data_IF_051779892819
#
_entry.id   IF_051779892819
#
_cell.length_a   1.000
_cell.length_b   1.000
_cell.length_c   1.000
_cell.angle_alpha   90.00
_cell.angle_beta   90.00
_cell.angle_gamma   90.00
#
_symmetry.space_group_name_H-M   'P 1'
#
loop_
_entity.id
_entity.type
_entity.pdbx_description
1 polymer ?
#
# COMPACT_ATOMS: atom_id res chain seq x y z
N UNK A 1 -6.49 9.64 -4.93
CA UNK A 1 -5.13 9.99 -5.36
C UNK A 1 -4.05 8.78 -5.04
N UNK A 2 -4.23 7.65 -6.06
CA UNK A 2 -3.11 6.57 -6.01
C UNK A 2 -1.71 7.10 -5.57
N UNK A 3 -1.44 6.43 -4.51
CA UNK A 3 -0.09 6.80 -3.77
C UNK A 3 -0.04 5.26 -3.83
N UNK A 4 0.60 4.95 -5.09
CA UNK A 4 1.21 3.13 -5.28
C UNK A 4 2.71 3.92 -4.03
N UNK A 5 2.68 3.07 -2.90
CA UNK A 5 3.95 3.40 -2.33
C UNK A 5 5.34 3.40 -2.93
N UNK A 6 5.80 4.57 -3.38
CA UNK A 6 6.80 4.66 -4.54
C UNK A 6 7.75 3.49 -4.35
N UNK A 7 8.48 3.75 -3.02
CA UNK A 7 9.35 2.49 -2.95
C UNK A 7 9.11 0.92 -2.72
N UNK A 8 7.57 0.75 -2.76
CA UNK A 8 7.17 -0.65 -3.33
C UNK A 8 7.83 -1.16 -4.62
N UNK A 9 7.55 -0.01 -5.49
CA UNK A 9 7.94 0.24 -6.87
C UNK A 9 9.41 0.02 -7.50
N UNK A 10 9.77 0.82 -6.47
CA UNK A 10 11.28 0.71 -6.34
C UNK A 10 12.46 -0.29 -6.48
N UNK A 11 11.64 -1.41 -5.70
CA UNK A 11 12.22 -2.48 -5.73
C UNK A 11 11.76 -3.81 -6.15
N UNK A 12 10.67 -3.17 -7.39
CA UNK A 12 10.13 -4.44 -8.32
C UNK A 12 10.36 -4.56 -9.35
N UNK A 13 10.29 -5.61 -10.05
CA UNK A 13 10.83 -5.88 -11.29
C UNK A 13 9.17 -6.52 -11.99
N UNK A 14 9.09 -5.86 -12.80
CA UNK A 14 7.73 -6.41 -13.64
C UNK A 14 8.06 -7.02 -14.69
N UNK A 15 7.75 -8.49 -15.11
CA UNK A 15 7.41 -8.84 -16.15
C UNK A 15 6.64 -9.19 -16.85
N UNK A 16 5.90 -8.33 -18.30
CA UNK A 16 4.42 -8.49 -18.62
C UNK A 16 4.90 -9.41 -20.18
N UNK A 17 4.09 -10.20 -19.73
CA UNK A 17 3.87 -11.33 -21.29
C UNK A 17 2.80 -10.92 -21.47
N UNK A 18 2.59 -10.13 -23.17
CA UNK A 18 1.67 -10.46 -24.31
C UNK A 18 1.92 -11.61 -24.83
N UNK A 19 1.01 -12.79 -24.47
CA UNK A 19 0.74 -14.09 -25.83
C UNK A 19 0.25 -13.32 -27.31
N UNK A 20 -0.73 -12.20 -27.36
CA UNK A 20 -1.19 -11.97 -28.98
C UNK A 20 0.23 -11.47 -29.48
N UNK A 21 0.83 -10.36 -28.74
CA UNK A 21 1.94 -9.67 -29.47
C UNK A 21 3.11 -10.33 -29.48
N UNK A 22 3.29 -11.47 -28.78
CA UNK A 22 4.77 -12.11 -28.80
C UNK A 22 5.81 -11.37 -27.91
N UNK A 23 5.07 -10.54 -27.20
CA UNK A 23 6.33 -9.78 -26.72
C UNK A 23 6.46 -9.73 -25.57
N UNK A 24 7.45 -9.53 -24.28
CA UNK A 24 7.79 -9.93 -23.23
C UNK A 24 8.92 -8.51 -22.75
N UNK A 25 7.82 -7.73 -22.01
CA UNK A 25 8.50 -6.47 -21.61
C UNK A 25 8.95 -6.67 -19.83
N UNK A 26 10.21 -5.53 -19.76
CA UNK A 26 10.74 -6.19 -17.94
C UNK A 26 11.04 -4.81 -17.92
N UNK A 27 10.47 -4.47 -16.98
CA UNK A 27 10.56 -3.31 -15.99
C UNK A 27 11.40 -3.57 -14.58
N UNK A 28 12.15 -2.71 -14.20
CA UNK A 28 12.73 -2.89 -13.16
C UNK A 28 12.53 -1.37 -12.48
N UNK A 29 12.48 -1.58 -10.86
CA UNK A 29 12.36 -0.27 -9.79
C UNK A 29 13.93 0.41 -10.14
N UNK A 30 13.43 1.57 -9.26
CA UNK A 30 14.68 2.25 -9.30
C UNK A 30 15.83 1.70 -8.12
N UNK A 31 15.34 0.68 -7.09
CA UNK A 31 16.14 0.47 -5.70
C UNK A 31 15.97 -0.94 -6.23
N UNK A 32 15.91 -1.80 -7.42
CA UNK A 32 16.26 -2.84 -7.63
C UNK A 32 17.28 -3.30 -7.87
N UNK A 33 18.18 -2.21 -8.44
CA UNK A 33 19.79 -2.38 -8.92
C UNK A 33 20.45 -3.14 -9.78
N UNK A 34 19.28 -3.06 -10.96
CA UNK A 34 19.21 -4.34 -11.83
C UNK A 34 19.99 -3.35 -13.19
N UNK A 35 21.07 -3.84 -13.70
CA UNK A 35 21.13 -3.15 -14.90
C UNK A 35 20.40 -3.74 -15.93
N UNK A 36 20.43 -2.52 -17.45
CA UNK A 36 19.46 -2.96 -18.66
C UNK A 36 20.26 -4.25 -18.96
N UNK A 37 21.80 -4.45 -19.09
CA UNK A 37 21.94 -5.89 -20.07
C UNK A 37 22.05 -7.13 -18.60
N UNK A 38 21.89 -6.94 -17.59
CA UNK A 38 21.20 -8.08 -16.99
C UNK A 38 19.71 -8.89 -17.01
N UNK A 39 18.63 -7.72 -17.80
CA UNK A 39 17.16 -7.74 -18.00
C UNK A 39 17.45 -8.32 -19.41
N UNK A 40 18.12 -7.60 -20.08
CA UNK A 40 18.56 -8.15 -21.82
C UNK A 40 19.28 -9.79 -21.30
N UNK A 41 20.09 -10.00 -20.45
CA UNK A 41 21.02 -11.26 -20.55
C UNK A 41 19.54 -12.07 -20.23
N UNK A 42 18.60 -11.55 -19.69
CA UNK A 42 17.77 -12.52 -18.57
C UNK A 42 16.86 -13.09 -20.04
N UNK A 43 15.89 -12.36 -20.83
CA UNK A 43 15.42 -12.65 -22.03
C UNK A 43 16.13 -13.47 -22.87
N UNK A 44 17.43 -13.24 -23.59
CA UNK A 44 18.29 -14.12 -24.72
C UNK A 44 18.56 -15.42 -24.08
N UNK A 45 19.22 -15.45 -23.10
CA UNK A 45 19.49 -16.64 -22.34
C UNK A 45 17.36 -17.57 -22.72
N UNK A 46 16.45 -17.10 -22.22
CA UNK A 46 15.47 -17.83 -22.37
C UNK A 46 14.57 -17.75 -23.55
N UNK A 47 15.34 -16.84 -25.13
CA UNK A 47 14.51 -17.06 -26.11
C UNK A 47 14.13 -18.24 -26.78
N UNK A 48 14.69 -19.05 -26.70
CA UNK A 48 14.76 -20.22 -27.25
C UNK A 48 13.20 -21.06 -26.66
N UNK A 49 12.83 -20.84 -25.72
CA UNK A 49 11.77 -21.17 -25.08
C UNK A 49 10.43 -20.50 -24.98
N UNK A 50 10.52 -19.20 -25.12
CA UNK A 50 9.97 -17.91 -25.94
C UNK A 50 9.15 -18.62 -27.53
N UNK A 51 10.21 -18.57 -28.12
CA UNK A 51 10.08 -19.46 -29.99
C UNK A 51 9.46 -20.93 -29.56
N UNK A 52 10.13 -21.27 -28.64
CA UNK A 52 9.00 -22.77 -28.74
C UNK A 52 7.53 -22.81 -28.44
N UNK A 53 7.52 -21.80 -28.13
CA UNK A 53 5.89 -21.66 -26.98
C UNK A 53 5.63 -22.51 -25.59
N UNK A 54 6.67 -22.48 -24.87
CA UNK A 54 7.15 -23.01 -23.75
C UNK A 54 7.32 -21.42 -22.80
N UNK A 55 6.46 -20.50 -22.62
CA UNK A 55 6.13 -19.00 -21.65
C UNK A 55 6.42 -19.86 -20.45
N UNK A 56 5.95 -20.41 -19.99
CA UNK A 56 6.11 -20.85 -18.71
C UNK A 56 8.13 -20.81 -18.05
N UNK A 57 8.52 -21.85 -18.52
CA UNK A 57 9.78 -21.91 -18.79
C UNK A 57 10.59 -20.95 -19.02
N UNK A 58 10.60 -20.39 -20.11
CA UNK A 58 11.21 -19.01 -20.39
C UNK A 58 10.65 -17.93 -19.17
N UNK A 59 9.75 -17.87 -18.79
CA UNK A 59 9.35 -16.95 -17.88
C UNK A 59 9.80 -17.49 -16.42
N UNK A 60 9.74 -18.30 -15.99
CA UNK A 60 10.78 -19.18 -14.80
C UNK A 60 12.43 -19.57 -14.95
N UNK A 61 12.93 -19.13 -16.17
CA UNK A 61 14.32 -19.04 -16.44
C UNK A 61 14.81 -17.55 -16.16
N UNK A 62 14.00 -16.85 -16.66
CA UNK A 62 13.97 -15.19 -16.08
C UNK A 62 14.23 -14.65 -14.88
N UNK A 63 13.02 -15.19 -14.55
CA UNK A 63 12.69 -15.08 -13.01
C UNK A 63 13.91 -15.20 -11.98
N UNK A 64 14.79 -16.34 -12.70
CA UNK A 64 15.60 -17.05 -11.61
C UNK A 64 16.92 -16.43 -11.75
N UNK A 65 17.37 -16.09 -13.02
CA UNK A 65 18.07 -15.00 -13.56
C UNK A 65 18.55 -13.71 -12.38
N UNK A 66 16.86 -13.00 -13.12
CA UNK A 66 17.12 -11.57 -12.61
C UNK A 66 17.07 -12.16 -10.92
N UNK A 67 16.24 -13.06 -9.89
CA UNK A 67 16.82 -12.93 -8.71
C UNK A 67 17.91 -13.03 -8.08
N UNK A 68 18.70 -13.74 -8.78
CA UNK A 68 20.32 -14.32 -8.56
C UNK A 68 20.99 -13.24 -8.63
N UNK A 69 20.73 -12.15 -9.72
CA UNK A 69 21.84 -10.59 -10.15
C UNK A 69 21.03 -9.80 -9.07
N UNK A 70 19.60 -9.99 -8.50
CA UNK A 70 18.87 -8.95 -7.61
C UNK A 70 20.11 -9.31 -6.10
N UNK A 71 20.17 -10.44 -5.72
CA UNK A 71 20.37 -11.22 -4.86
C UNK A 71 21.86 -10.62 -4.66
N UNK A 72 22.75 -10.21 -5.50
CA UNK A 72 23.73 -10.10 -5.87
C UNK A 72 24.28 -9.07 -5.91
N UNK A 73 23.35 -7.94 -6.07
CA UNK A 73 23.40 -6.47 -6.31
C UNK A 73 23.35 -6.23 -4.81
N UNK A 74 22.61 -7.03 -3.91
CA UNK A 74 21.71 -6.24 -2.85
C UNK A 74 22.82 -7.40 -1.73
N UNK A 75 23.93 -8.13 -1.91
CA UNK A 75 24.89 -8.71 -0.74
C UNK A 75 26.16 -8.11 -0.31
N UNK A 76 26.50 -6.82 -1.21
CA UNK A 76 27.75 -5.66 -0.94
C UNK A 76 27.48 -4.82 0.48
N UNK A 77 26.69 -5.36 1.18
CA UNK A 77 27.31 -4.12 3.01
C UNK A 77 26.79 -5.06 4.01
N UNK A 78 28.24 -5.43 4.32
CA UNK A 78 28.47 -6.35 5.92
C UNK A 78 29.16 -5.24 6.32
N UNK A 79 28.54 -3.89 7.28
CA UNK A 79 29.65 -3.59 8.19
C UNK A 79 29.88 -4.03 9.24
N UNK A 80 31.24 -4.70 9.48
CA UNK A 80 31.67 -5.06 10.50
C UNK A 80 31.20 -4.48 11.99
N UNK A 81 31.13 -5.23 13.29
CA UNK A 81 30.71 -4.90 14.10
C UNK A 81 32.25 -4.04 15.07
N UNK A 82 31.82 -3.32 15.14
CA UNK A 82 32.89 -2.31 16.39
C UNK A 82 32.26 -2.67 17.76
N UNK A 83 32.54 -3.48 18.34
CA UNK A 83 32.92 -3.54 20.34
C UNK A 83 33.30 -2.55 20.50
N UNK A 84 33.10 -1.69 21.52
CA UNK A 84 33.50 -0.89 22.60
C UNK A 84 32.78 -0.81 24.16
N UNK A 85 32.74 -1.63 24.94
CA UNK A 85 32.94 -1.20 26.13
C UNK A 85 32.88 -0.33 26.98
N UNK A 86 32.17 0.85 27.89
CA UNK A 86 32.51 0.64 29.23
C UNK A 86 31.45 1.82 29.86
N UNK A 87 31.44 1.28 31.16
CA UNK A 87 30.75 1.91 32.75
C UNK A 87 30.77 3.09 33.55
N UNK A 88 29.36 2.90 34.02
CA UNK A 88 29.08 3.54 35.20
C UNK A 88 29.43 5.04 35.08
N UNK A 89 28.78 5.56 36.42
CA UNK A 89 28.23 5.81 37.91
C UNK A 89 27.54 6.32 38.28
N UNK A 90 26.60 5.44 39.45
CA UNK A 90 25.50 6.03 40.17
C UNK A 90 25.17 7.33 40.70
N UNK A 91 24.03 7.39 40.91
CA UNK A 91 24.13 8.55 42.19
C UNK A 91 22.30 8.53 42.97
N UNK A 92 22.39 8.36 44.26
CA UNK A 92 21.36 7.52 45.29
C UNK A 92 20.40 8.56 45.44
N UNK A 93 19.00 8.60 45.82
CA UNK A 93 17.95 9.14 46.34
C UNK A 93 18.14 9.83 47.79
N UNK A 94 17.48 10.16 48.38
CA UNK A 94 16.09 9.22 49.24
C UNK A 94 14.49 9.80 48.73
N UNK A 95 13.70 8.68 49.86
CA UNK A 95 12.40 8.38 50.04
C UNK A 95 11.83 9.48 50.73
N UNK A 96 10.40 9.68 50.91
CA UNK A 96 9.02 9.13 51.35
C UNK A 96 7.88 9.78 51.48
N UNK A 97 6.82 9.44 52.33
CA UNK A 97 5.07 8.98 51.85
C UNK A 97 4.34 9.44 52.65
N UNK A 98 2.99 8.79 52.60
CA UNK A 98 2.02 9.09 51.64
C UNK A 98 0.70 9.69 52.11
N UNK A 99 -0.18 9.68 51.42
CA UNK A 99 -2.15 10.00 51.83
C UNK A 99 -3.19 9.91 50.62
N UNK A 100 -4.02 8.96 51.27
CA UNK A 100 -5.04 8.92 50.81
C UNK A 100 -6.03 8.99 49.42
N UNK A 101 -7.13 8.08 49.41
CA UNK A 101 -8.00 8.22 48.59
C UNK A 101 -9.14 8.79 48.84
N UNK A 102 -9.96 9.58 47.63
CA UNK A 102 -11.82 9.84 48.05
C UNK A 102 -11.67 10.42 46.69
N UNK A 103 -13.08 9.37 46.08
CA UNK A 103 -13.85 9.48 44.81
C UNK A 103 -13.93 11.00 44.44
N UNK A 104 -13.75 11.24 43.32
CA UNK A 104 -13.92 12.39 42.38
C UNK A 104 -14.59 12.19 41.27
N UNK A 105 -16.26 11.61 40.88
CA UNK A 105 -15.90 11.14 39.61
C UNK A 105 -15.72 12.74 38.87
N UNK A 106 -14.77 12.43 38.24
CA UNK A 106 -14.32 14.27 36.78
C UNK A 106 -14.58 13.11 35.87
N UNK A 107 -16.27 13.44 34.86
CA UNK A 107 -16.26 13.66 33.83
C UNK A 107 -15.47 14.33 32.98
N UNK A 108 -14.39 13.66 31.88
CA UNK A 108 -13.89 14.57 31.20
C UNK A 108 -14.25 14.94 30.10
N UNK A 109 -14.96 16.17 29.71
CA UNK A 109 -15.71 16.39 28.32
C UNK A 109 -14.59 15.62 27.54
N UNK A 110 -15.66 14.59 27.16
CA UNK A 110 -14.90 14.00 25.71
C UNK A 110 -14.01 14.48 24.62
N UNK A 111 -13.23 14.85 24.69
CA UNK A 111 -12.81 15.40 23.73
C UNK A 111 -12.61 15.11 22.34
N UNK A 112 -12.93 15.71 21.27
CA UNK A 112 -13.10 15.15 19.88
C UNK A 112 -12.16 14.35 19.68
N UNK A 113 -12.02 13.17 18.61
CA UNK A 113 -10.82 12.32 18.38
C UNK A 113 -9.92 13.33 17.72
N UNK A 114 -8.67 13.65 18.35
CA UNK A 114 -7.73 14.10 17.99
C UNK A 114 -7.45 13.13 16.94
N UNK A 115 -7.43 13.76 15.73
CA UNK A 115 -7.13 12.74 14.47
C UNK A 115 -5.45 12.43 14.51
N UNK A 116 -5.47 11.36 14.37
CA UNK A 116 -4.13 10.15 15.04
C UNK A 116 -3.24 10.60 13.65
N UNK A 117 -2.07 11.89 14.45
CA UNK A 117 -1.15 12.32 12.97
C UNK A 117 0.04 11.09 13.00
N UNK A 118 0.03 11.38 11.67
CA UNK A 118 1.45 10.17 11.31
C UNK A 118 2.32 10.91 11.17
N UNK A 119 2.73 12.01 11.38
CA UNK A 119 3.79 12.80 11.04
C UNK A 119 5.38 12.02 12.03
N UNK A 120 4.56 11.16 13.29
CA UNK A 120 5.55 10.82 14.43
C UNK A 120 5.64 9.25 14.08
N UNK A 121 5.10 8.51 13.04
CA UNK A 121 5.25 7.63 12.78
C UNK A 121 6.13 6.78 11.96
N UNK A 122 7.52 6.21 12.37
CA UNK A 122 7.91 5.93 11.93
C UNK A 122 7.83 5.11 10.19
N UNK A 123 8.82 5.45 9.26
CA UNK A 123 8.11 4.86 7.81
C UNK A 123 7.66 3.72 7.69
N UNK A 124 8.79 2.53 8.49
CA UNK A 124 8.40 1.67 8.34
C UNK A 124 6.89 0.58 8.51
N UNK A 125 6.59 1.59 9.87
CA UNK A 125 5.51 1.02 10.93
C UNK A 125 4.56 1.71 9.70
N UNK A 126 4.29 2.66 9.09
CA UNK A 126 3.03 3.51 8.65
C UNK A 126 1.94 2.53 7.84
N UNK A 127 2.33 1.86 6.69
CA UNK A 127 1.45 0.90 6.27
C UNK A 127 0.76 0.16 7.47
N UNK A 128 0.90 -0.89 8.49
CA UNK A 128 0.63 -1.60 9.41
C UNK A 128 -0.09 -0.98 10.32
N UNK A 129 0.77 1.09 10.77
CA UNK A 129 -0.33 1.61 11.59
C UNK A 129 -1.98 1.98 10.94
N UNK A 130 -1.78 2.35 9.22
CA UNK A 130 -3.12 2.27 8.69
C UNK A 130 -3.77 1.53 8.94
N UNK A 131 -3.31 -0.03 8.15
CA UNK A 131 -4.02 -1.24 8.44
C UNK A 131 -4.94 -1.53 9.43
N UNK A 132 -3.78 -1.30 10.92
CA UNK A 132 -4.40 -1.35 12.35
C UNK A 132 -5.46 -0.25 12.90
N UNK A 133 -5.49 1.02 12.09
CA UNK A 133 -6.30 1.72 12.26
C UNK A 133 -7.78 1.04 11.50
N UNK A 134 -7.82 0.98 10.35
CA UNK A 134 -8.90 0.10 9.24
C UNK A 134 -9.29 -1.12 10.63
N UNK A 135 -8.57 -2.02 10.85
CA UNK A 135 -8.89 -3.16 11.76
C UNK A 135 -9.83 -2.79 13.17
N UNK A 136 -9.04 -1.72 13.83
CA UNK A 136 -9.54 -1.17 14.98
C UNK A 136 -11.18 -0.25 14.84
N UNK A 137 -11.44 0.44 13.61
CA UNK A 137 -11.95 0.90 12.72
C UNK A 137 -13.59 0.16 12.51
N UNK A 138 -13.25 -0.91 11.84
CA UNK A 138 -13.84 -2.10 11.55
C UNK A 138 -14.37 -2.75 12.52
N UNK A 139 -13.35 -3.71 13.39
CA UNK A 139 -13.32 -4.45 13.91
C UNK A 139 -13.68 -4.55 15.47
N UNK A 140 -13.37 -3.51 16.00
CA UNK A 140 -12.87 -3.00 17.38
C UNK A 140 -11.71 -2.88 17.77
N UNK A 141 -11.38 -3.04 19.20
CA UNK A 141 -10.02 -2.27 19.70
C UNK A 141 -9.97 -3.27 20.67
N UNK A 142 -9.91 -4.56 20.32
CA UNK A 142 -9.52 -5.96 21.60
C UNK A 142 -8.23 -5.83 21.29
N UNK A 143 -7.96 -5.87 22.57
CA UNK A 143 -5.96 -6.45 22.16
C UNK A 143 -5.92 -7.76 22.14
N UNK A 144 -6.74 -8.75 22.74
CA UNK A 144 -6.34 -10.47 22.63
C UNK A 144 -6.59 -10.45 20.64
N UNK A 145 -7.46 -9.58 20.46
CA UNK A 145 -7.92 -9.92 18.54
C UNK A 145 -7.36 -9.37 17.58
N UNK A 146 -6.12 -8.71 18.06
CA UNK A 146 -6.03 -7.72 16.85
C UNK A 146 -5.20 -7.82 15.77
N UNK A 147 -4.54 -8.64 16.27
CA UNK A 147 -3.63 -9.45 15.06
C UNK A 147 -4.85 -10.32 14.46
N UNK A 148 -6.05 -11.01 14.61
CA UNK A 148 -6.66 -11.93 13.62
C UNK A 148 -8.02 -10.15 12.94
N UNK A 149 -8.35 -9.51 13.66
CA UNK A 149 -8.84 -8.69 12.84
C UNK A 149 -8.16 -7.79 11.78
N UNK A 150 -6.57 -7.26 11.81
CA UNK A 150 -5.43 -7.05 11.04
C UNK A 150 -5.73 -7.93 9.65
N UNK A 151 -5.80 -9.18 10.24
CA UNK A 151 -5.12 -10.39 8.91
C UNK A 151 -6.80 -10.48 8.14
N UNK A 152 -7.81 -9.98 8.80
CA UNK A 152 -9.07 -10.25 8.12
C UNK A 152 -9.18 -9.17 7.54
N UNK A 153 -8.86 -7.72 7.75
CA UNK A 153 -8.66 -7.10 7.04
C UNK A 153 -7.40 -7.14 5.54
N UNK A 154 -6.78 -7.13 5.82
CA UNK A 154 -5.91 -7.41 4.36
C UNK A 154 -6.18 -8.60 3.61
N UNK A 155 -6.58 -9.47 3.98
CA UNK A 155 -6.87 -10.80 3.28
C UNK A 155 -8.43 -10.39 2.35
N UNK A 156 -9.54 -9.46 3.02
CA UNK A 156 -10.68 -8.92 2.50
C UNK A 156 -10.34 -8.10 1.34
N UNK A 157 -9.17 -6.91 1.66
CA UNK A 157 -8.80 -6.04 0.85
C UNK A 157 -8.18 -6.81 -0.50
N UNK A 158 -7.57 -7.82 -0.41
CA UNK A 158 -6.62 -8.56 -1.32
C UNK A 158 -7.94 -8.99 -1.88
N UNK A 159 -9.01 -9.98 -1.48
CA UNK A 159 -9.80 -10.17 -2.61
C UNK A 159 -11.01 -9.64 -2.96
N UNK A 160 -11.04 -8.46 -2.60
CA UNK A 160 -11.42 -7.17 -3.25
C UNK A 160 -10.78 -6.67 -4.71
N UNK A 161 -9.58 -6.37 -4.25
CA UNK A 161 -8.27 -6.37 -5.08
C UNK A 161 -8.55 -6.96 -6.67
N UNK A 162 -8.34 -8.59 -5.88
CA UNK A 162 -8.55 -9.50 -7.21
C UNK A 162 -10.22 -9.63 -7.60
N UNK A 163 -10.90 -9.10 -7.07
CA UNK A 163 -12.18 -8.92 -8.04
C UNK A 163 -12.36 -7.99 -8.84
N UNK A 164 -11.77 -6.81 -8.84
CA UNK A 164 -11.47 -5.40 -9.22
C UNK A 164 -10.87 -6.09 -10.55
N UNK A 165 -9.87 -6.31 -10.65
CA UNK A 165 -8.60 -6.39 -11.54
C UNK A 165 -9.60 -7.61 -12.81
N UNK A 166 -10.67 -8.62 -12.10
CA UNK A 166 -11.74 -9.22 -13.50
C UNK A 166 -13.16 -8.48 -13.54
N UNK A 167 -12.97 -7.65 -12.85
CA UNK A 167 -14.37 -7.08 -13.47
C UNK A 167 -14.70 -5.91 -14.46
N UNK A 168 -14.80 -5.75 -16.08
CA UNK A 168 -15.20 -5.39 -17.05
C UNK A 168 -15.37 -3.91 -16.48
N UNK A 169 -15.95 -3.28 -15.55
CA UNK A 169 -16.51 -1.98 -15.49
C UNK A 169 -15.36 -1.50 -14.59
N UNK A 170 -14.83 -2.13 -13.72
CA UNK A 170 -13.22 -1.20 -13.11
C UNK A 170 -12.14 -1.21 -14.05
N UNK A 171 -12.24 -2.31 -14.86
CA UNK A 171 -10.77 -2.16 -15.99
C UNK A 171 -11.01 -1.18 -16.77
N UNK A 172 -12.47 -0.51 -17.19
CA UNK A 172 -13.24 0.17 -18.08
C UNK A 172 -12.78 2.17 -17.49
N UNK A 173 -12.73 1.83 -16.23
CA UNK A 173 -12.12 2.85 -15.39
C UNK A 173 -10.72 3.39 -15.51
N UNK A 174 -9.70 2.39 -15.26
CA UNK A 174 -8.41 2.46 -15.17
C UNK A 174 -8.07 2.76 -16.75
N UNK A 175 -8.65 2.01 -17.73
CA UNK A 175 -8.30 2.77 -19.26
C UNK A 175 -8.15 4.12 -19.65
N UNK A 176 -9.75 4.66 -19.29
CA UNK A 176 -9.89 6.11 -19.36
C UNK A 176 -9.13 6.57 -18.78
N UNK A 177 -8.54 6.32 -17.39
CA UNK A 177 -7.86 7.05 -16.44
C UNK A 177 -6.83 6.92 -16.74
N UNK A 178 -6.04 6.28 -18.09
CA UNK A 178 -4.53 6.52 -18.51
C UNK A 178 -4.71 7.10 -19.87
N UNK A 179 -5.92 7.69 -20.60
CA UNK A 179 -6.40 8.50 -21.53
C UNK A 179 -5.62 9.54 -22.04
N UNK A 180 -4.61 9.81 -22.06
CA UNK A 180 -3.74 10.78 -22.38
C UNK A 180 -4.29 12.18 -23.03
N UNK A 181 -5.27 11.67 -23.82
CA UNK A 181 -6.21 12.65 -24.67
C UNK A 181 -7.02 13.37 -23.92
N UNK A 182 -7.33 12.75 -22.72
CA UNK A 182 -8.68 13.66 -21.45
C UNK A 182 -7.80 14.73 -20.87
N UNK A 183 -6.15 15.09 -20.76
CA UNK A 183 -5.63 15.84 -20.40
C UNK A 183 -5.20 15.64 -18.92
N UNK A 184 -4.94 16.35 -17.64
CA UNK A 184 -4.43 16.59 -16.62
C UNK A 184 -5.49 15.85 -15.78
N UNK A 185 -6.44 15.69 -15.85
CA UNK A 185 -7.73 15.00 -15.10
C UNK A 185 -8.72 13.86 -15.54
N UNK A 186 -7.55 13.16 -16.50
CA UNK A 186 -8.11 11.64 -16.72
C UNK A 186 -8.85 11.24 -16.04
N UNK A 187 -8.22 10.61 -14.93
CA UNK A 187 -8.53 9.60 -13.55
C UNK A 187 -9.42 10.29 -13.08
N UNK A 188 -9.89 11.51 -12.52
CA UNK A 188 -10.88 12.30 -11.93
C UNK A 188 -12.03 12.33 -13.25
N UNK A 189 -12.31 12.13 -14.43
CA UNK A 189 -13.26 12.13 -15.32
C UNK A 189 -13.77 10.85 -15.74
N UNK A 190 -12.46 9.64 -15.34
CA UNK A 190 -12.93 8.28 -15.67
C UNK A 190 -14.23 8.00 -14.62
N UNK A 191 -13.78 8.21 -12.86
CA UNK A 191 -14.57 8.10 -11.98
C UNK A 191 -15.62 8.92 -12.02
N UNK A 192 -15.92 10.55 -13.26
CA UNK A 192 -17.05 11.02 -12.87
C UNK A 192 -18.20 10.15 -13.92
N UNK A 193 -17.84 9.70 -14.92
CA UNK A 193 -18.22 8.65 -16.03
C UNK A 193 -18.95 7.41 -15.11
N UNK A 194 -18.23 6.98 -14.83
CA UNK A 194 -18.31 5.43 -13.77
C UNK A 194 -19.48 6.07 -12.97
N UNK A 195 -19.30 6.79 -12.03
CA UNK A 195 -20.86 7.14 -11.24
C UNK A 195 -21.63 7.76 -11.94
N UNK A 196 -21.91 8.41 -12.88
CA UNK A 196 -22.85 8.54 -13.62
C UNK A 196 -23.36 7.30 -14.61
N UNK A 197 -22.59 6.55 -15.13
CA UNK A 197 -22.70 5.16 -15.77
C UNK A 197 -23.36 3.98 -15.57
N UNK A 198 -22.81 3.69 -13.99
CA UNK A 198 -23.73 2.55 -12.77
C UNK A 198 -23.06 3.00 -11.74
N UNK A 199 -22.91 3.14 -11.04
CA UNK A 199 -22.37 3.53 -9.81
C UNK A 199 -23.73 4.34 -8.81
N UNK A 200 -24.03 5.20 -9.27
CA UNK A 200 -25.32 5.92 -8.86
C UNK A 200 -26.79 4.96 -9.27
N UNK A 201 -26.87 4.00 -10.30
CA UNK A 201 -27.72 3.26 -10.33
C UNK A 201 -27.83 2.22 -9.53
N UNK A 202 -26.51 1.57 -9.01
CA UNK A 202 -26.40 0.50 -8.00
C UNK A 202 -26.53 1.06 -6.14
N UNK A 203 -26.11 2.13 -6.53
CA UNK A 203 -26.51 2.94 -5.41
C UNK A 203 -27.73 2.97 -4.66
N UNK A 204 -28.44 3.70 -5.60
CA UNK A 204 -30.04 4.45 -5.39
C UNK A 204 -30.78 2.63 -5.47
N UNK A 205 -30.53 1.62 -6.49
CA UNK A 205 -30.96 0.03 -6.17
C UNK A 205 -30.70 -0.16 -5.10
N UNK A 206 -30.01 -0.61 -4.12
CA UNK A 206 -29.77 -1.27 -3.47
C UNK A 206 -29.34 -0.38 -2.07
N UNK A 207 -29.48 0.77 -1.70
CA UNK A 207 -29.14 1.63 -0.61
C UNK A 207 -30.21 1.42 0.45
N UNK A 208 -31.59 0.83 0.19
CA UNK A 208 -32.14 0.26 1.35
C UNK A 208 -31.69 -1.20 2.21
N UNK A 209 -31.22 -1.62 1.36
CA UNK A 209 -29.87 -3.04 1.83
C UNK A 209 -29.11 -2.70 2.20
N UNK A 210 -28.63 -1.61 2.32
CA UNK A 210 -26.99 -1.33 3.28
C UNK A 210 -26.94 -1.57 4.74
N UNK A 211 -25.75 -2.27 5.01
CA UNK A 211 -25.99 -2.42 6.27
C UNK A 211 -25.65 -1.02 7.03
N UNK A 212 -26.23 -0.64 7.69
CA UNK A 212 -26.11 0.87 8.82
C UNK A 212 -24.56 1.05 9.35
N UNK A 213 -23.66 0.43 9.39
CA UNK A 213 -22.74 0.28 9.77
C UNK A 213 -21.41 0.52 9.34
N UNK A 214 -21.21 2.02 8.81
CA UNK A 214 -19.86 2.05 8.78
C UNK A 214 -19.18 3.38 9.09
N UNK A 215 -18.34 3.10 10.34
CA UNK A 215 -17.57 4.17 10.49
C UNK A 215 -16.95 4.89 9.32
N UNK A 216 -17.04 5.80 9.21
CA UNK A 216 -16.40 6.69 8.04
C UNK A 216 -15.69 6.29 7.00
N UNK A 217 -16.35 7.18 5.27
CA UNK A 217 -15.44 7.44 4.74
C UNK A 217 -14.01 8.51 4.87
N UNK A 218 -13.16 8.24 4.32
CA UNK A 218 -11.76 8.94 4.34
C UNK A 218 -12.46 10.32 3.73
N UNK A 219 -12.17 11.41 4.14
CA UNK A 219 -12.45 12.64 3.70
C UNK A 219 -11.12 13.29 2.85
N UNK A 220 -11.84 13.05 1.68
CA UNK A 220 -10.59 13.70 0.97
C UNK A 220 -10.94 15.39 1.34
N UNK A 221 -9.31 15.73 1.54
CA UNK A 221 -9.29 17.14 1.45
C UNK A 221 -9.27 18.28 0.24
N UNK A 222 -10.14 18.73 0.52
CA UNK A 222 -10.55 19.41 -0.40
C UNK A 222 -9.85 20.35 -0.80
N UNK A 223 -8.76 20.74 -1.85
CA UNK A 223 -7.64 21.94 -2.37
C UNK A 223 -8.45 22.88 -2.42
N UNK A 224 -8.74 23.58 -1.65
CA UNK A 224 -9.28 25.28 -1.70
C UNK A 224 -8.49 25.95 -2.65
N UNK A 225 -9.12 26.19 -3.78
CA UNK A 225 -8.48 26.95 -4.92
C UNK A 225 -8.82 28.57 -4.12
N UNK A 226 -7.50 29.12 -3.93
CA UNK A 226 -7.68 30.88 -3.73
C UNK A 226 -8.91 31.69 -4.39
N UNK A 227 -9.67 32.12 -4.09
CA UNK A 227 -11.21 32.85 -4.23
C UNK A 227 -10.09 33.93 -4.80
N UNK A 228 -9.90 34.51 -6.00
CA UNK A 228 -9.42 35.84 -6.41
C UNK A 228 -10.38 36.82 -6.17
N UNK A 229 -10.18 37.43 -5.07
CA UNK A 229 -10.82 38.77 -4.56
C UNK A 229 -11.07 39.86 -5.87
N UNK A 230 -12.25 40.14 -6.46
CA UNK A 230 -12.74 41.07 -7.36
C UNK A 230 -13.10 41.91 -6.26
#
# INVERSE_FOLDING_TARGET
MNYQDVGMCDTMVLIVNSRLDRQVFTVAGRDARLSRDVLQTAFQRNIAHFRAGSYITGLEGMIKYIASAYNSAHIMQVPSPSISDSNAIESVQPFAPPAFITNGIRHKPESKPEKFSFENVPEEDRLWVELLIKAVGRCGNDPSKISTNLRAVVEEAMKISLQLLSDNRYNKIEEQSQDFNAGMNARDKAWQNASTSFINDLYSKYENQFPRRFDQCPEIAEEKSPSLLM
#
